data_IF_663469706763
#
_entry.id   IF_663469706763
#
_cell.length_a   1.000
_cell.length_b   1.000
_cell.length_c   1.000
_cell.angle_alpha   90.00
_cell.angle_beta   90.00
_cell.angle_gamma   90.00
#
_symmetry.space_group_name_H-M   'P 1'
#
loop_
_entity.id
_entity.type
_entity.pdbx_description
1 polymer ?
#
# COMPACT_ATOMS: atom_id res chain seq x y z
N UNK A 1 -7.54 -8.06 22.16
CA UNK A 1 -6.92 -7.11 21.85
C UNK A 1 -5.53 -6.63 23.13
N UNK A 2 -6.18 -7.08 24.15
CA UNK A 2 -5.78 -7.38 25.71
C UNK A 2 -4.01 -7.89 25.65
N UNK A 3 -3.89 -9.09 25.13
CA UNK A 3 -2.46 -10.07 24.52
C UNK A 3 -1.53 -9.24 23.77
N UNK A 4 -2.62 -8.61 22.42
CA UNK A 4 -1.22 -7.65 21.60
C UNK A 4 -1.09 -6.29 22.49
N UNK A 5 -1.61 -5.56 23.42
CA UNK A 5 -1.28 -4.63 24.19
C UNK A 5 -0.36 -5.12 25.12
N UNK A 6 0.06 -5.94 25.53
CA UNK A 6 1.22 -6.75 26.59
C UNK A 6 2.00 -6.98 25.54
N UNK A 7 2.47 -7.50 25.04
CA UNK A 7 3.44 -7.74 24.06
C UNK A 7 3.97 -6.45 23.07
N UNK A 8 3.26 -5.64 22.98
CA UNK A 8 3.82 -4.40 22.14
C UNK A 8 4.64 -3.72 22.90
N UNK A 9 5.30 -3.72 23.37
CA UNK A 9 6.34 -3.20 24.64
C UNK A 9 7.79 -3.60 23.84
N UNK A 10 7.18 -4.78 23.55
CA UNK A 10 8.79 -6.24 23.50
C UNK A 10 8.84 -6.01 21.81
N UNK A 11 8.38 -5.78 21.21
CA UNK A 11 8.29 -6.03 19.56
C UNK A 11 10.00 -4.36 19.17
N UNK A 12 10.28 -4.41 18.25
CA UNK A 12 10.90 -3.64 17.20
C UNK A 12 10.08 -1.98 17.42
N UNK A 13 11.00 -1.03 17.45
CA UNK A 13 10.14 0.51 17.31
C UNK A 13 9.32 0.61 15.83
N UNK A 14 10.31 -0.25 14.66
CA UNK A 14 9.85 -0.36 13.74
C UNK A 14 8.45 -1.23 13.51
N UNK A 15 8.24 -2.25 14.61
CA UNK A 15 7.29 -2.83 14.26
C UNK A 15 5.61 -2.32 14.41
N UNK A 16 4.70 -2.41 13.54
CA UNK A 16 3.41 -2.28 14.04
C UNK A 16 2.75 -3.75 14.18
N UNK A 17 1.71 -3.66 14.95
CA UNK A 17 0.41 -4.51 14.89
C UNK A 17 -1.23 -4.10 14.85
N UNK A 18 -1.19 -5.18 13.58
CA UNK A 18 -2.70 -5.15 13.61
C UNK A 18 -3.54 -6.77 14.05
N UNK A 19 -4.50 -6.62 13.92
CA UNK A 19 -5.41 -7.66 13.69
C UNK A 19 -5.72 -7.81 12.28
N UNK A 20 -6.05 -9.28 12.11
CA UNK A 20 -6.27 -9.54 10.87
C UNK A 20 -7.69 -9.20 10.73
N UNK A 21 -8.32 -9.44 9.44
CA UNK A 21 -10.21 -9.33 8.88
C UNK A 21 -10.53 -10.14 9.42
N UNK A 22 -11.94 -10.25 10.28
CA UNK A 22 -13.10 -11.82 10.35
C UNK A 22 -13.14 -12.20 9.09
N UNK A 23 -12.42 -12.64 8.91
CA UNK A 23 -12.12 -13.88 7.33
C UNK A 23 -11.24 -14.90 7.51
N UNK A 24 -11.15 -15.84 6.45
CA UNK A 24 -10.52 -16.72 6.85
C UNK A 24 -10.46 -17.37 4.89
N UNK A 25 -9.25 -17.84 5.06
CA UNK A 25 -8.80 -18.57 3.54
C UNK A 25 -9.83 -18.94 2.41
N UNK A 26 -11.24 -19.42 3.14
CA UNK A 26 -12.57 -19.76 2.47
C UNK A 26 -13.44 -18.58 2.23
N UNK A 27 -13.19 -17.39 2.77
CA UNK A 27 -14.41 -16.39 2.33
C UNK A 27 -13.88 -15.39 0.94
N UNK A 28 -13.13 -16.46 0.32
CA UNK A 28 -13.30 -15.87 -1.02
C UNK A 28 -13.96 -15.88 -2.16
N UNK A 29 -15.05 -15.34 -1.74
CA UNK A 29 -16.24 -15.38 -2.71
C UNK A 29 -16.61 -15.30 -3.90
N UNK A 30 -15.76 -13.75 -4.25
CA UNK A 30 -15.76 -12.88 -5.72
C UNK A 30 -14.62 -12.47 -5.71
N UNK A 31 -14.34 -12.85 -7.23
CA UNK A 31 -12.82 -12.11 -7.38
C UNK A 31 -13.56 -11.68 -9.00
N UNK A 32 -13.01 -10.57 -9.72
CA UNK A 32 -12.70 -10.19 -10.79
C UNK A 32 -11.00 -9.37 -11.05
N UNK A 33 -11.00 -9.13 -12.38
CA UNK A 33 -10.32 -7.79 -12.77
C UNK A 33 -10.59 -6.43 -13.67
N UNK A 34 -9.62 -5.69 -13.23
CA UNK A 34 -10.02 -4.39 -14.26
C UNK A 34 -9.39 -4.57 -15.62
N UNK A 35 -9.68 -4.27 -15.98
CA UNK A 35 -9.17 -4.39 -17.86
C UNK A 35 -9.76 -3.00 -18.50
N UNK A 36 -8.72 -2.07 -19.18
CA UNK A 36 -8.64 -0.91 -20.11
C UNK A 36 -8.60 -1.45 -21.46
N UNK A 37 -9.39 -1.75 -22.42
CA UNK A 37 -8.80 -1.90 -23.67
C UNK A 37 -8.73 -1.10 -24.54
N UNK A 38 -9.31 -0.01 -24.38
CA UNK A 38 -9.18 1.19 -25.07
C UNK A 38 -7.53 1.73 -24.77
N UNK A 39 -6.70 1.28 -23.68
CA UNK A 39 -5.45 1.73 -23.47
C UNK A 39 -5.18 3.38 -22.71
N UNK A 40 -6.49 3.46 -22.32
CA UNK A 40 -6.50 4.70 -21.63
C UNK A 40 -6.60 5.25 -19.75
N UNK A 41 -6.09 3.93 -19.80
CA UNK A 41 -5.94 3.42 -18.26
C UNK A 41 -4.80 2.66 -18.06
N UNK A 42 -3.57 2.86 -17.15
CA UNK A 42 -2.68 1.80 -16.92
C UNK A 42 -2.53 0.86 -15.50
N UNK A 43 -1.70 0.15 -15.25
CA UNK A 43 -2.37 -0.20 -13.89
C UNK A 43 -2.04 0.37 -12.84
N UNK A 44 -1.25 1.31 -12.73
CA UNK A 44 -1.33 2.31 -11.52
C UNK A 44 -2.84 3.06 -11.38
N UNK A 45 -3.59 3.25 -12.69
CA UNK A 45 -4.74 4.05 -12.69
C UNK A 45 -5.76 3.10 -12.29
N UNK A 46 -5.67 1.99 -12.67
CA UNK A 46 -6.70 0.93 -12.62
C UNK A 46 -6.51 0.21 -10.93
N UNK A 47 -5.03 0.41 -10.68
CA UNK A 47 -4.67 -0.03 -9.19
C UNK A 47 -5.50 0.84 -8.66
N UNK A 48 -5.39 2.41 -8.46
CA UNK A 48 -5.81 3.22 -8.08
C UNK A 48 -7.22 3.61 -7.56
N UNK A 49 -8.07 2.91 -8.98
CA UNK A 49 -9.33 3.08 -8.73
C UNK A 49 -9.95 2.47 -8.28
N UNK A 50 -9.08 0.72 -7.51
CA UNK A 50 -9.29 -0.33 -6.81
C UNK A 50 -9.53 0.09 -4.94
N UNK A 51 -8.30 0.77 -5.41
CA UNK A 51 -8.13 0.72 -3.58
C UNK A 51 -8.65 2.29 -2.97
N UNK A 52 -8.73 2.93 -4.05
CA UNK A 52 -9.65 4.42 -3.55
C UNK A 52 -11.12 4.31 -3.81
N UNK A 53 -11.60 3.17 -4.63
CA UNK A 53 -13.05 3.72 -5.12
C UNK A 53 -13.66 2.76 -4.80
N UNK A 54 -13.37 0.92 -5.18
CA UNK A 54 -13.98 0.05 -5.86
C UNK A 54 -13.77 -0.95 -3.95
N UNK A 55 -13.01 -0.53 -3.39
CA UNK A 55 -12.55 -1.17 -2.06
C UNK A 55 -13.57 -0.46 -1.21
N UNK A 56 -13.32 0.78 -1.04
CA UNK A 56 -14.34 1.33 0.10
C UNK A 56 -16.01 1.25 -0.46
N UNK A 57 -16.34 1.22 -1.85
CA UNK A 57 -17.76 0.74 -2.00
C UNK A 57 -18.41 -0.50 -1.82
N UNK A 58 -17.84 -1.62 -2.15
CA UNK A 58 -17.54 -2.92 -1.72
C UNK A 58 -17.69 -3.39 -0.67
N UNK A 59 -17.15 -2.62 0.12
CA UNK A 59 -16.75 -3.04 1.86
C UNK A 59 -18.17 -2.64 2.98
N UNK A 60 -18.86 -1.66 2.11
CA UNK A 60 -20.15 -1.17 2.94
C UNK A 60 -21.16 -2.00 2.40
N UNK A 61 -20.98 -3.25 1.86
CA UNK A 61 -21.71 -4.23 1.50
C UNK A 61 -21.95 -5.43 2.92
N UNK A 62 -23.49 -5.42 3.45
CA UNK A 62 -23.65 -6.33 4.42
C UNK A 62 -22.82 -7.54 4.16
N UNK A 63 -22.07 -8.34 4.82
CA UNK A 63 -21.21 -9.40 4.88
C UNK A 63 -19.88 -9.83 4.37
N UNK A 64 -19.46 -8.56 4.04
CA UNK A 64 -18.37 -8.49 3.51
C UNK A 64 -17.41 -7.89 3.98
N UNK A 65 -16.44 -8.76 4.92
CA UNK A 65 -15.51 -8.31 5.93
C UNK A 65 -14.25 -7.49 4.96
N UNK A 66 -13.81 -7.93 3.97
CA UNK A 66 -12.50 -7.62 3.77
C UNK A 66 -12.99 -7.49 1.75
N UNK A 67 -12.76 -6.21 1.35
CA UNK A 67 -12.16 -6.19 0.26
C UNK A 67 -10.82 -5.95 -0.44
N UNK A 68 -10.14 -7.39 -0.85
CA UNK A 68 -8.84 -7.35 -1.14
C UNK A 68 -8.23 -6.98 -2.92
N UNK A 69 -6.99 -6.17 -2.52
CA UNK A 69 -6.92 -5.95 -3.48
C UNK A 69 -5.37 -6.70 -4.51
N UNK A 70 -5.61 -7.67 -5.46
CA UNK A 70 -4.43 -8.30 -5.68
C UNK A 70 -3.78 -8.10 -7.18
N UNK A 71 -2.71 -8.12 -7.51
CA UNK A 71 -1.97 -7.33 -8.25
C UNK A 71 -1.76 -5.79 -8.83
N UNK A 72 -2.05 -5.27 -9.37
CA UNK A 72 -1.93 -3.83 -10.41
C UNK A 72 -0.24 -3.35 -9.80
N UNK A 73 -0.71 -1.87 -10.29
CA UNK A 73 0.75 -1.38 -9.42
C UNK A 73 0.35 -0.38 -8.65
N UNK A 74 0.96 0.16 -7.85
CA UNK A 74 0.76 0.79 -6.55
C UNK A 74 1.48 1.78 -7.35
N UNK A 75 1.31 2.93 -7.40
CA UNK A 75 2.02 4.69 -7.96
C UNK A 75 2.75 5.07 -6.51
N UNK A 76 3.90 5.05 -6.68
CA UNK A 76 5.31 5.32 -5.80
C UNK A 76 5.93 6.91 -6.67
N UNK A 77 6.16 7.41 -5.88
CA UNK A 77 7.13 8.53 -6.51
C UNK A 77 8.68 8.00 -5.91
N UNK A 78 9.68 8.00 -6.92
CA UNK A 78 10.80 7.28 -6.37
C UNK A 78 11.84 8.31 -6.84
N UNK A 79 12.30 8.94 -5.91
CA UNK A 79 13.61 10.16 -6.30
C UNK A 79 14.92 9.29 -6.21
N UNK A 80 15.24 9.09 -7.62
CA UNK A 80 16.74 8.88 -8.10
C UNK A 80 17.81 9.85 -8.19
N UNK A 81 18.50 9.27 -6.41
CA UNK A 81 19.68 10.35 -7.02
C UNK A 81 20.46 10.14 -7.80
N UNK A 82 21.36 11.45 -8.25
CA UNK A 82 22.38 11.23 -9.31
C UNK A 82 23.65 11.53 -8.18
N UNK A 83 24.81 10.50 -7.90
CA UNK A 83 25.49 10.20 -7.95
C UNK A 83 26.78 11.59 -7.76
N UNK A 84 27.03 11.64 -8.95
CA UNK A 84 27.76 12.43 -9.61
C UNK A 84 27.39 13.84 -9.56
N UNK A 85 25.90 14.28 -9.46
CA UNK A 85 25.59 15.73 -8.98
C UNK A 85 25.56 16.12 -7.68
N UNK A 86 25.45 14.77 -6.82
CA UNK A 86 25.57 14.96 -5.25
C UNK A 86 27.07 15.09 -4.74
N UNK A 87 27.96 14.82 -5.65
CA UNK A 87 29.58 15.26 -5.54
C UNK A 87 30.01 16.79 -5.99
N UNK A 88 29.35 17.02 -7.26
CA UNK A 88 29.78 18.52 -7.87
C UNK A 88 29.20 19.28 -6.72
N UNK A 89 28.09 19.13 -6.09
CA UNK A 89 27.10 20.09 -5.21
C UNK A 89 27.53 19.42 -3.61
N UNK A 90 28.50 19.04 -3.81
CA UNK A 90 29.15 18.62 -2.20
C UNK A 90 27.96 17.93 -0.90
N UNK A 91 26.74 17.94 -1.80
CA UNK A 91 25.81 17.04 -0.72
C UNK A 91 25.69 15.97 -0.51
N UNK A 92 25.69 15.52 0.48
CA UNK A 92 25.05 14.29 0.86
C UNK A 92 24.22 13.87 1.20
N UNK A 93 24.24 12.23 0.61
CA UNK A 93 22.42 11.70 0.30
C UNK A 93 21.93 11.75 1.34
N UNK A 94 21.96 11.59 2.97
CA UNK A 94 21.84 12.15 4.39
C UNK A 94 20.55 13.74 4.10
N UNK A 95 21.51 14.58 3.80
CA UNK A 95 21.17 15.37 2.91
C UNK A 95 19.72 15.52 2.36
N UNK A 96 19.47 15.27 1.19
CA UNK A 96 18.48 14.90 0.68
C UNK A 96 17.69 14.15 1.44
N UNK A 97 17.54 13.11 1.95
CA UNK A 97 16.95 12.50 2.74
C UNK A 97 15.78 13.24 3.92
N UNK A 98 16.73 14.21 4.26
CA UNK A 98 15.95 14.68 5.23
C UNK A 98 15.06 16.18 4.88
N UNK A 99 16.12 16.73 3.80
CA UNK A 99 15.14 17.52 2.79
C UNK A 99 13.24 17.48 2.22
N UNK A 100 13.16 15.54 2.37
CA UNK A 100 12.21 15.42 1.43
C UNK A 100 11.20 15.24 3.04
N UNK A 101 11.81 14.56 3.92
CA UNK A 101 11.20 14.17 5.05
C UNK A 101 10.85 14.99 6.00
#
# INVERSE_FOLDING_TARGET
>A
LEYLSQVAPTLPDSATTALGTDATGVGWIYQYALVDRTGGHDLAELRSIQDWLLKYELQTIEGVSEVAAIGGMVRQYQVVADPERLRAYSTPLSQVRTAIE
#
